data_IF_830377931677
#
_entry.id   IF_830377931677
#
_cell.length_a   1.000
_cell.length_b   1.000
_cell.length_c   1.000
_cell.angle_alpha   90.00
_cell.angle_beta   90.00
_cell.angle_gamma   90.00
#
_symmetry.space_group_name_H-M   'P 1'
#
loop_
_entity.id
_entity.type
_entity.pdbx_description
1 polymer ?
#
# COMPACT_ATOMS: atom_id res chain seq x y z
N UNK A 1 48.77 18.11 18.46
CA UNK A 1 47.57 18.69 18.02
C UNK A 1 46.62 18.74 17.12
N UNK A 2 45.26 18.18 17.75
CA UNK A 2 44.36 17.67 17.55
C UNK A 2 43.74 18.01 15.92
N UNK A 3 43.29 17.26 14.75
CA UNK A 3 42.60 17.43 13.59
C UNK A 3 41.34 16.35 13.83
N UNK A 4 40.41 16.17 13.98
CA UNK A 4 39.35 15.73 13.73
C UNK A 4 37.95 16.73 13.31
N UNK A 5 36.94 16.00 13.11
CA UNK A 5 36.84 16.14 11.45
C UNK A 5 35.80 16.67 10.38
N UNK A 6 35.84 16.92 9.19
CA UNK A 6 35.38 17.87 8.76
C UNK A 6 34.03 16.67 8.07
N UNK A 7 32.82 16.96 9.04
CA UNK A 7 31.81 15.86 8.97
C UNK A 7 30.74 16.72 6.91
N UNK A 8 31.14 15.81 6.04
CA UNK A 8 30.89 16.09 5.09
C UNK A 8 28.68 15.93 4.82
N UNK A 9 28.62 17.36 4.89
CA UNK A 9 26.91 17.31 4.98
C UNK A 9 26.66 16.84 3.98
N UNK A 10 26.14 15.20 3.74
CA UNK A 10 25.10 14.80 2.63
C UNK A 10 24.08 15.50 2.80
N UNK A 11 24.20 15.89 0.93
CA UNK A 11 22.85 16.70 1.17
C UNK A 11 21.71 16.38 1.12
N UNK A 12 20.80 16.73 1.77
CA UNK A 12 19.37 16.26 2.28
C UNK A 12 18.76 16.11 0.19
N UNK A 13 18.50 14.96 0.48
CA UNK A 13 17.71 14.61 -0.71
C UNK A 13 16.81 15.38 -0.71
N UNK A 14 16.74 16.32 -1.68
CA UNK A 14 15.52 17.59 -1.99
C UNK A 14 15.13 16.62 -3.58
N UNK A 15 13.77 16.58 -3.18
CA UNK A 15 13.15 15.61 -4.56
C UNK A 15 11.89 14.98 -4.00
N UNK A 16 10.99 15.32 -3.24
CA UNK A 16 9.35 15.05 -3.33
C UNK A 16 8.91 15.86 -4.48
N UNK A 17 9.38 15.31 -5.28
CA UNK A 17 8.31 15.41 -6.97
C UNK A 17 8.13 14.07 -7.18
N UNK A 18 7.11 13.86 -5.73
CA UNK A 18 6.47 12.96 -6.09
C UNK A 18 5.30 12.55 -7.00
N UNK A 19 5.26 12.37 -8.12
CA UNK A 19 4.74 12.51 -9.46
C UNK A 19 3.40 11.60 -8.92
N UNK A 20 2.79 12.29 -9.71
CA UNK A 20 1.11 12.13 -8.93
C UNK A 20 0.88 10.37 -9.20
N UNK A 21 0.67 9.82 -8.65
CA UNK A 21 0.98 8.38 -8.46
C UNK A 21 -0.87 7.74 -8.89
N UNK A 22 -1.03 8.51 -9.74
CA UNK A 22 -2.28 8.11 -10.70
C UNK A 22 -1.61 6.77 -11.12
N UNK A 23 -2.61 6.00 -11.20
CA UNK A 23 -2.46 4.34 -11.81
C UNK A 23 -1.82 3.23 -11.68
N UNK A 24 -1.75 3.07 -10.27
CA UNK A 24 -1.02 2.10 -10.01
C UNK A 24 -1.80 1.38 -8.73
N UNK A 25 -2.32 -0.26 -8.78
CA UNK A 25 -2.78 -0.94 -7.73
C UNK A 25 -2.27 -0.71 -6.60
N UNK A 26 -3.38 -0.50 -5.36
CA UNK A 26 -2.29 0.05 -3.94
C UNK A 26 -1.62 -0.89 -3.41
N UNK A 27 -0.38 -0.62 -3.13
CA UNK A 27 0.56 -1.76 -2.45
C UNK A 27 0.19 -2.53 -0.96
N UNK A 28 0.88 -3.09 -0.80
CA UNK A 28 0.50 -4.54 0.23
C UNK A 28 0.44 -3.70 1.88
N UNK A 29 1.68 -3.16 1.48
CA UNK A 29 1.50 -2.12 2.59
C UNK A 29 0.10 -0.72 3.13
N UNK A 30 0.02 -0.59 1.65
CA UNK A 30 -1.43 0.40 1.69
C UNK A 30 -2.71 -0.39 1.80
N UNK A 31 -2.88 -1.32 1.30
CA UNK A 31 -3.58 -2.36 1.77
C UNK A 31 -3.96 -2.59 3.25
N UNK A 32 -2.70 -3.08 4.38
CA UNK A 32 -2.96 -3.97 5.37
C UNK A 32 -2.95 -2.52 6.15
N UNK A 33 -2.99 -0.83 5.82
CA UNK A 33 -2.70 -0.15 6.60
C UNK A 33 -4.35 0.41 6.78
N UNK A 34 -4.67 0.22 5.41
CA UNK A 34 -6.31 0.47 5.54
C UNK A 34 -7.37 -0.39 6.23
N UNK A 35 -6.38 -2.35 5.86
CA UNK A 35 -7.75 -2.62 6.68
C UNK A 35 -7.37 -3.03 8.16
N UNK A 36 -5.91 -2.29 8.59
CA UNK A 36 -5.78 -1.87 10.28
C UNK A 36 -6.48 -1.18 10.86
N UNK A 37 -7.25 0.10 9.97
CA UNK A 37 -7.30 1.40 10.76
C UNK A 37 -8.97 0.53 10.56
N UNK A 38 -9.61 -0.05 9.62
CA UNK A 38 -11.00 -0.68 9.43
C UNK A 38 -11.35 -1.48 10.44
N UNK A 39 -12.47 -1.79 11.66
CA UNK A 39 -12.48 -2.07 12.03
C UNK A 39 -13.95 -3.64 11.98
N UNK A 40 -14.33 -3.61 10.40
CA UNK A 40 -14.56 -4.90 9.96
C UNK A 40 -14.32 -5.42 8.60
N UNK A 41 -14.81 -6.24 8.70
CA UNK A 41 -14.21 -6.95 6.99
C UNK A 41 -14.82 -6.53 6.45
N UNK A 42 -13.94 -6.17 5.07
CA UNK A 42 -13.96 -5.86 3.79
C UNK A 42 -13.92 -6.54 2.64
N UNK A 43 -15.48 -6.32 1.67
CA UNK A 43 -15.01 -6.99 0.58
C UNK A 43 -14.02 -5.80 -0.60
N UNK A 44 -13.58 -6.82 -1.38
CA UNK A 44 -12.66 -6.12 -2.53
C UNK A 44 -13.34 -5.26 -2.92
N UNK A 45 -14.39 -4.54 -3.22
CA UNK A 45 -14.80 -3.40 -4.41
C UNK A 45 -14.88 -2.59 -2.86
N UNK A 46 -15.15 -2.34 -1.66
CA UNK A 46 -14.93 -1.83 -0.69
C UNK A 46 -13.93 -1.14 -0.37
N UNK A 47 -12.20 -1.86 -0.23
CA UNK A 47 -11.26 -1.47 -0.28
C UNK A 47 -11.28 -1.08 -1.77
N UNK A 48 -11.53 -1.05 -2.90
CA UNK A 48 -11.34 -0.39 -4.13
C UNK A 48 -11.78 0.92 -3.45
N UNK A 49 -12.75 1.40 -3.51
CA UNK A 49 -13.75 2.08 -3.62
C UNK A 49 -12.92 3.81 -2.25
N UNK A 50 -12.23 2.76 -1.00
CA UNK A 50 -11.41 3.29 0.06
C UNK A 50 -10.07 3.88 -0.64
N UNK A 51 -9.48 2.99 -1.62
CA UNK A 51 -8.40 3.37 -2.02
C UNK A 51 -8.67 4.35 -3.56
N UNK A 52 -9.70 4.93 -4.04
CA UNK A 52 -10.06 5.61 -4.93
C UNK A 52 -9.58 4.79 -6.44
N UNK A 53 -9.74 3.44 -5.98
CA UNK A 53 -9.47 2.45 -7.36
C UNK A 53 -10.95 2.08 -7.89
N UNK A 54 -10.85 3.21 -9.26
CA UNK A 54 -12.33 3.60 -10.11
C UNK A 54 -11.64 2.63 -11.51
N UNK A 55 -10.72 2.46 -11.81
CA UNK A 55 -10.70 1.35 -12.77
C UNK A 55 -10.74 0.13 -12.68
N UNK A 56 -11.93 -0.54 -13.88
CA UNK A 56 -12.22 -1.71 -13.65
C UNK A 56 -10.98 -3.01 -13.95
N UNK A 57 -9.49 -2.54 -14.52
CA UNK A 57 -8.46 -3.26 -14.90
C UNK A 57 -7.65 -3.13 -13.22
N UNK A 58 -7.81 -1.81 -12.68
CA UNK A 58 -7.42 -1.90 -11.11
C UNK A 58 -7.74 -2.87 -10.26
N UNK A 59 -8.75 -3.16 -10.19
CA UNK A 59 -9.92 -3.92 -9.24
C UNK A 59 -9.56 -5.55 -9.42
N UNK A 60 -9.47 -5.76 -10.78
CA UNK A 60 -9.00 -7.19 -10.61
C UNK A 60 -7.67 -7.36 -10.49
N UNK A 61 -6.47 -6.60 -10.67
CA UNK A 61 -5.15 -6.08 -10.20
C UNK A 61 -5.22 -6.54 -8.82
N UNK A 62 -6.02 -5.62 -8.45
CA UNK A 62 -6.58 -5.28 -6.39
C UNK A 62 -7.03 -6.87 -6.13
N UNK A 63 -8.18 -7.11 -6.44
CA UNK A 63 -8.31 -8.90 -6.01
C UNK A 63 -7.41 -9.67 -6.55
N UNK A 64 -6.21 -9.79 -7.46
CA UNK A 64 -5.23 -10.61 -7.63
C UNK A 64 -3.93 -10.52 -6.63
N UNK A 65 -3.87 -9.63 -5.88
CA UNK A 65 -3.51 -8.80 -5.00
C UNK A 65 -3.70 -9.33 -4.03
N UNK A 66 -5.08 -9.34 -3.51
CA UNK A 66 -5.85 -9.73 -2.06
C UNK A 66 -5.53 -11.41 -1.89
N UNK A 67 -5.78 -12.30 -3.13
CA UNK A 67 -5.80 -13.49 -3.66
C UNK A 67 -4.21 -13.87 -3.05
N UNK A 68 -3.14 -13.56 -3.69
CA UNK A 68 -1.64 -14.06 -2.95
C UNK A 68 -1.49 -13.55 -1.92
N UNK A 69 -1.83 -12.31 -1.24
CA UNK A 69 -1.72 -11.57 0.41
C UNK A 69 -2.54 -12.74 1.24
N UNK A 70 -3.85 -13.46 1.08
CA UNK A 70 -4.17 -14.33 1.42
C UNK A 70 -3.27 -16.16 1.50
N UNK A 71 -2.44 -16.48 0.59
CA UNK A 71 -1.60 -17.31 0.07
C UNK A 71 -0.49 -16.93 0.86
N UNK A 72 0.02 -16.00 1.13
CA UNK A 72 1.12 -15.38 1.94
C UNK A 72 0.89 -15.21 3.09
N UNK A 73 -0.33 -15.33 3.32
CA UNK A 73 -0.98 -15.62 5.01
C UNK A 73 -0.62 -14.32 5.53
N UNK A 74 -0.60 -13.25 5.05
CA UNK A 74 -1.07 -11.52 5.21
C UNK A 74 -2.77 -11.32 5.64
N UNK A 75 -3.25 -11.89 5.00
CA UNK A 75 -4.72 -11.85 4.85
C UNK A 75 -5.59 -13.09 5.31
N UNK A 76 -6.38 -13.19 5.86
CA UNK A 76 -7.57 -14.27 6.64
C UNK A 76 -9.07 -14.13 5.71
N UNK A 77 -9.18 -14.83 4.68
CA UNK A 77 -10.48 -14.33 4.34
C UNK A 77 -11.37 -15.14 4.97
N UNK A 78 -12.67 -14.39 5.38
CA UNK A 78 -13.75 -14.97 5.63
C UNK A 78 -14.97 -15.58 4.57
N UNK A 79 -14.68 -17.08 4.53
CA UNK A 79 -15.05 -18.19 3.93
C UNK A 79 -16.92 -18.41 3.96
N UNK A 80 -17.13 -17.72 4.96
CA UNK A 80 -19.45 -18.07 5.53
C UNK A 80 -19.72 -17.00 4.63
N UNK A 81 -19.30 -16.70 3.70
CA UNK A 81 -20.07 -15.83 2.88
C UNK A 81 -20.47 -14.46 4.12
N UNK A 82 -19.86 -13.29 3.47
CA UNK A 82 -20.54 -11.84 3.62
C UNK A 82 -21.77 -11.65 2.57
#
# INVERSE_FOLDING_TARGET
MSKHPSRRRRPLRTGLDAEPVAERTPSRTTILNLLNSESQLMKAEQIADLLDVDKATMLDDLRGRLERMEEDGELIRNRRGG
#
